data_IF_791246511320
#
_entry.id   IF_791246511320
#
_cell.length_a   1.000
_cell.length_b   1.000
_cell.length_c   1.000
_cell.angle_alpha   90.00
_cell.angle_beta   90.00
_cell.angle_gamma   90.00
#
_symmetry.space_group_name_H-M   'P 1'
#
loop_
_entity.id
_entity.type
_entity.pdbx_description
1 polymer ?
#
# COMPACT_ATOMS: atom_id res chain seq x y z
N UNK A 1 -8.45 35.37 -23.15
CA UNK A 1 -9.10 34.10 -24.10
C UNK A 1 -10.46 34.24 -24.36
N UNK A 2 -10.86 33.62 -25.62
CA UNK A 2 -12.81 33.31 -25.31
C UNK A 2 -12.93 32.00 -24.63
N UNK A 3 -14.39 31.75 -24.83
CA UNK A 3 -15.05 30.86 -23.72
C UNK A 3 -14.41 29.60 -24.32
N UNK A 4 -14.40 29.06 -25.83
CA UNK A 4 -14.69 28.02 -26.36
C UNK A 4 -13.39 27.51 -26.01
N UNK A 5 -11.62 28.32 -25.66
CA UNK A 5 -10.57 28.34 -25.67
C UNK A 5 -10.30 27.53 -24.27
N UNK A 6 -11.02 28.37 -23.61
CA UNK A 6 -11.06 28.01 -21.84
C UNK A 6 -11.80 27.32 -21.84
N UNK A 7 -12.38 26.89 -22.37
CA UNK A 7 -13.53 25.51 -21.88
C UNK A 7 -12.55 24.00 -22.01
N UNK A 8 -12.07 24.49 -23.81
CA UNK A 8 -11.22 23.10 -23.88
C UNK A 8 -10.23 23.10 -23.23
N UNK A 9 -9.11 24.10 -22.71
CA UNK A 9 -8.40 24.02 -21.85
C UNK A 9 -8.91 23.30 -20.34
N UNK A 10 -10.22 23.85 -20.24
CA UNK A 10 -10.67 22.51 -18.82
C UNK A 10 -10.71 21.48 -19.21
N UNK A 11 -11.51 21.10 -20.77
CA UNK A 11 -11.45 19.55 -21.27
C UNK A 11 -9.92 18.92 -20.97
N UNK A 12 -9.10 19.31 -21.79
CA UNK A 12 -7.58 18.96 -21.50
C UNK A 12 -6.89 19.00 -20.32
N UNK A 13 -7.55 19.45 -19.41
CA UNK A 13 -7.04 19.66 -17.99
C UNK A 13 -7.96 18.07 -17.37
N UNK A 14 -8.95 18.01 -17.30
CA UNK A 14 -10.03 17.39 -16.70
C UNK A 14 -9.34 16.02 -17.42
N UNK A 15 -9.15 15.94 -18.58
CA UNK A 15 -8.32 14.36 -19.42
C UNK A 15 -7.12 14.19 -18.56
N UNK A 16 -6.24 14.96 -18.37
CA UNK A 16 -4.85 14.68 -17.97
C UNK A 16 -4.98 14.17 -16.43
N UNK A 17 -6.03 15.00 -15.82
CA UNK A 17 -6.24 14.43 -14.24
C UNK A 17 -6.78 12.87 -14.09
N UNK A 18 -7.60 12.85 -15.02
CA UNK A 18 -8.02 11.08 -15.54
C UNK A 18 -7.64 10.30 -15.75
N UNK A 19 -5.87 10.99 -16.65
CA UNK A 19 -5.14 9.79 -17.26
C UNK A 19 -4.22 9.68 -15.99
N UNK A 20 -3.92 10.50 -15.06
CA UNK A 20 -2.69 10.59 -13.69
C UNK A 20 -3.81 9.63 -13.07
N UNK A 21 -5.16 9.29 -12.32
CA UNK A 21 -5.80 9.30 -11.54
C UNK A 21 -6.05 7.34 -11.70
N UNK A 22 -5.88 7.08 -13.41
CA UNK A 22 -6.01 5.69 -13.71
C UNK A 22 -4.61 5.29 -13.85
N UNK A 23 -3.56 6.12 -13.96
CA UNK A 23 -2.11 5.38 -13.40
C UNK A 23 -1.94 4.98 -12.03
N UNK A 24 -2.39 6.10 -11.16
CA UNK A 24 -2.43 5.74 -9.56
C UNK A 24 -3.26 4.84 -9.46
N UNK A 25 -4.44 4.54 -9.58
CA UNK A 25 -4.97 2.82 -9.51
C UNK A 25 -4.60 2.19 -10.50
N UNK A 26 -3.84 2.12 -11.16
CA UNK A 26 -2.67 1.28 -11.91
C UNK A 26 -1.88 0.83 -10.69
N UNK A 27 -1.03 1.04 -10.28
CA UNK A 27 -0.28 1.35 -9.46
C UNK A 27 -0.86 0.60 -7.99
N UNK A 28 -1.83 1.03 -7.49
CA UNK A 28 -2.43 0.95 -6.49
C UNK A 28 -2.47 -1.28 -6.59
N UNK A 29 -3.78 -0.99 -8.00
CA UNK A 29 -3.85 -2.31 -8.68
C UNK A 29 -2.95 -3.40 -8.48
N UNK A 30 -1.76 -2.79 -9.19
CA UNK A 30 -0.37 -3.54 -9.27
C UNK A 30 0.88 -3.34 -8.11
N UNK A 31 0.83 -2.68 -7.07
CA UNK A 31 1.38 -3.13 -6.06
C UNK A 31 2.52 -4.46 -6.16
N UNK A 32 3.94 -4.28 -6.33
CA UNK A 32 4.77 -5.56 -6.46
C UNK A 32 5.27 -5.99 -7.76
N UNK A 33 4.17 -5.37 -8.77
CA UNK A 33 5.02 -5.47 -10.49
C UNK A 33 5.60 -4.10 -11.36
N UNK A 34 5.95 -4.62 -11.93
CA UNK A 34 6.75 -3.10 -12.27
C UNK A 34 5.61 -2.83 -13.87
N UNK A 35 5.06 -2.07 -13.52
CA UNK A 35 4.13 -1.29 -14.61
C UNK A 35 4.22 0.06 -14.78
N UNK A 36 3.08 0.89 -15.85
CA UNK A 36 3.33 1.87 -16.43
C UNK A 36 3.21 3.10 -15.73
N UNK A 37 2.51 2.52 -14.37
CA UNK A 37 2.30 3.54 -13.53
C UNK A 37 4.02 4.25 -12.69
N UNK A 38 4.18 2.88 -12.57
CA UNK A 38 5.58 3.57 -11.37
C UNK A 38 6.92 3.65 -12.37
N UNK A 39 6.79 3.62 -13.64
CA UNK A 39 7.62 4.13 -14.98
C UNK A 39 7.38 5.21 -14.95
N UNK A 40 5.80 6.16 -15.21
CA UNK A 40 5.75 7.54 -15.27
C UNK A 40 6.54 8.33 -14.03
N UNK A 41 5.95 7.59 -12.54
CA UNK A 41 6.25 7.85 -11.57
C UNK A 41 7.90 8.04 -11.44
N UNK A 42 9.05 6.91 -11.78
CA UNK A 42 9.86 7.46 -11.45
C UNK A 42 10.81 8.46 -13.47
N UNK A 43 10.14 8.91 -14.36
CA UNK A 43 10.32 8.97 -15.38
C UNK A 43 10.33 11.28 -14.96
N UNK A 44 8.86 10.91 -13.57
CA UNK A 44 8.90 12.81 -13.12
C UNK A 44 9.87 12.92 -12.27
N UNK A 45 10.71 11.78 -11.92
CA UNK A 45 11.39 12.37 -10.17
C UNK A 45 11.34 11.77 -9.29
N UNK A 46 10.22 10.90 -9.46
CA UNK A 46 9.77 10.38 -8.30
C UNK A 46 10.07 9.05 -7.66
N UNK A 47 10.84 7.99 -8.41
CA UNK A 47 11.49 7.16 -7.87
C UNK A 47 10.27 6.00 -7.38
N UNK A 48 10.68 5.81 -6.01
CA UNK A 48 9.46 4.98 -5.00
C UNK A 48 8.53 5.61 -4.74
N UNK A 49 8.25 6.95 -4.51
CA UNK A 49 7.43 7.66 -3.56
C UNK A 49 6.07 7.46 -4.04
N UNK A 50 5.48 6.81 -5.19
CA UNK A 50 4.34 6.57 -5.74
C UNK A 50 3.88 4.95 -5.08
N UNK A 51 4.59 4.31 -5.00
CA UNK A 51 4.75 3.09 -4.34
C UNK A 51 4.28 2.86 -2.71
N UNK A 52 5.21 4.19 -2.41
CA UNK A 52 5.20 4.36 -0.81
C UNK A 52 4.24 4.55 -0.51
N UNK A 53 3.24 5.60 -1.43
CA UNK A 53 1.77 6.36 -1.16
C UNK A 53 1.24 4.82 -1.23
N UNK A 54 0.56 4.32 -2.85
CA UNK A 54 0.45 3.63 -2.68
C UNK A 54 0.23 1.89 -1.79
N UNK A 55 0.85 2.09 -1.31
CA UNK A 55 1.10 0.92 -0.09
C UNK A 55 0.73 1.52 1.34
N UNK A 56 0.68 2.74 1.71
CA UNK A 56 0.10 3.15 2.93
C UNK A 56 -1.48 2.58 3.21
N UNK A 57 -1.96 2.45 4.25
CA UNK A 57 -3.61 2.54 4.26
C UNK A 57 -4.43 4.01 3.66
N UNK A 58 -3.71 5.33 3.38
CA UNK A 58 -4.50 5.87 3.17
C UNK A 58 -4.41 6.22 1.77
N UNK A 59 -4.16 4.72 0.89
CA UNK A 59 -4.34 4.64 -0.76
C UNK A 59 -5.52 4.37 -0.97
N UNK A 60 -6.32 3.79 -0.01
CA UNK A 60 -8.20 3.34 -0.15
C UNK A 60 -8.71 3.43 0.79
N UNK A 61 -10.19 3.22 0.51
CA UNK A 61 -10.95 2.95 1.40
C UNK A 61 -11.61 1.95 2.07
N UNK A 62 -10.92 1.27 3.19
CA UNK A 62 -11.14 -0.62 3.44
C UNK A 62 -12.46 -0.66 3.66
N UNK A 63 -12.47 -2.26 3.32
CA UNK A 63 -14.12 -2.67 3.58
C UNK A 63 -15.69 -2.69 2.79
N UNK A 64 -15.36 -1.77 1.57
CA UNK A 64 -16.58 -1.55 0.91
C UNK A 64 -17.41 -3.05 0.41
N UNK A 65 -18.40 -2.70 0.85
CA UNK A 65 -18.93 -4.25 0.35
C UNK A 65 -18.96 -4.45 -1.22
N UNK A 66 -18.44 -5.79 -1.49
CA UNK A 66 -18.95 -5.89 -2.74
C UNK A 66 -17.38 -5.64 -3.27
N UNK A 67 -16.72 -4.50 -3.19
CA UNK A 67 -15.36 -3.54 -3.99
C UNK A 67 -14.71 -4.37 -3.34
N UNK A 68 -14.41 -4.49 -1.92
CA UNK A 68 -13.36 -4.96 -1.33
C UNK A 68 -12.73 -3.70 -0.78
N UNK A 69 -11.55 -3.05 -0.75
CA UNK A 69 -10.33 -2.20 -0.67
C UNK A 69 -10.68 -1.03 -2.10
N UNK A 70 -11.12 0.03 -2.14
CA UNK A 70 -11.18 1.19 -2.93
C UNK A 70 -10.42 1.84 -3.07
N UNK A 71 -9.33 2.09 -3.72
CA UNK A 71 -8.36 2.99 -3.72
C UNK A 71 -9.07 5.03 -4.18
N UNK A 72 -8.43 5.36 -3.58
CA UNK A 72 -8.91 7.13 -3.57
C UNK A 72 -8.50 7.07 -5.35
N UNK A 73 -7.48 7.01 -5.78
CA UNK A 73 -6.86 7.16 -6.85
C UNK A 73 -8.64 6.88 -8.27
N UNK A 74 -9.46 6.10 -7.39
CA UNK A 74 -10.38 5.69 -7.93
C UNK A 74 -11.79 6.94 -8.32
N UNK A 75 -11.68 7.79 -6.73
CA UNK A 75 -12.59 8.05 -6.66
C UNK A 75 -12.50 9.60 -7.66
N UNK A 76 -10.73 9.68 -7.34
CA UNK A 76 -10.01 11.08 -8.69
C UNK A 76 -10.46 10.60 -9.95
N UNK A 77 -10.54 9.42 -10.62
CA UNK A 77 -10.63 9.51 -11.88
C UNK A 77 -12.04 9.42 -12.07
N UNK A 78 -13.36 9.32 -11.58
CA UNK A 78 -14.50 9.49 -11.56
C UNK A 78 -14.63 11.21 -11.49
N UNK A 79 -14.04 11.45 -9.86
CA UNK A 79 -14.40 12.91 -10.25
C UNK A 79 -13.49 13.93 -11.37
N UNK A 80 -12.37 13.38 -12.33
CA UNK A 80 -11.49 13.93 -13.45
C UNK A 80 -12.56 13.35 -14.61
N UNK A 81 -13.28 12.44 -14.35
CA UNK A 81 -14.69 11.99 -15.97
C UNK A 81 -15.27 12.85 -15.55
N UNK A 82 -15.75 13.87 -14.44
CA UNK A 82 -17.12 14.22 -14.17
C UNK A 82 -16.63 15.83 -14.87
N UNK A 83 -15.61 16.36 -14.70
CA UNK A 83 -14.90 17.81 -14.99
C UNK A 83 -14.87 17.66 -16.45
N UNK A 84 -14.12 16.96 -17.11
CA UNK A 84 -13.47 16.01 -18.26
C UNK A 84 -15.25 16.62 -18.81
N UNK A 85 -15.88 16.21 -18.78
CA UNK A 85 -17.25 15.97 -19.42
C UNK A 85 -17.93 17.34 -19.55
N UNK A 86 -17.95 17.94 -18.25
CA UNK A 86 -18.74 19.51 -17.51
C UNK A 86 -18.23 20.21 -18.62
N UNK A 87 -16.84 20.05 -18.63
CA UNK A 87 -16.24 21.51 -19.31
C UNK A 87 -16.01 21.04 -21.08
N UNK A 88 -16.49 19.46 -21.36
CA UNK A 88 -17.22 19.04 -22.41
C UNK A 88 -18.31 20.14 -23.26
N UNK A 89 -19.33 19.90 -22.32
CA UNK A 89 -20.45 20.83 -21.97
C UNK A 89 -20.66 22.26 -22.44
N UNK A 90 -19.52 23.00 -21.80
CA UNK A 90 -19.77 24.20 -21.78
C UNK A 90 -18.92 24.66 -23.12
N UNK A 91 -18.08 24.04 -23.54
CA UNK A 91 -18.13 23.55 -25.16
C UNK A 91 -18.99 23.53 -26.52
N UNK A 92 -20.01 23.39 -25.72
CA UNK A 92 -21.23 22.58 -27.00
C UNK A 92 -22.72 24.11 -26.35
N UNK A 93 -22.18 24.63 -24.64
CA UNK A 93 -23.17 25.76 -24.76
C UNK A 93 -23.51 26.67 -25.18
N UNK A 94 -24.77 26.67 -25.83
CA UNK A 94 -25.24 27.96 -26.73
C UNK A 94 -25.63 29.00 -25.93
N UNK A 95 -26.26 29.51 -24.77
CA UNK A 95 -26.57 30.19 -24.05
C UNK A 95 -25.46 30.50 -22.79
N UNK A 96 -25.30 31.96 -22.32
CA UNK A 96 -24.53 32.12 -21.04
C UNK A 96 -25.70 31.61 -19.84
N UNK A 97 -26.76 31.38 -20.12
CA UNK A 97 -27.55 30.45 -18.68
C UNK A 97 -26.75 28.85 -18.84
N UNK A 98 -26.77 28.23 -19.77
CA UNK A 98 -26.38 27.39 -19.73
C UNK A 98 -24.89 26.97 -19.10
N UNK A 99 -23.74 28.14 -19.45
CA UNK A 99 -22.51 27.78 -19.04
C UNK A 99 -22.88 28.62 -17.51
N UNK A 100 -23.68 29.34 -17.23
CA UNK A 100 -23.57 29.45 -15.50
C UNK A 100 -24.11 28.52 -14.48
N UNK A 101 -24.89 27.74 -15.17
CA UNK A 101 -25.34 26.72 -14.39
C UNK A 101 -24.39 25.44 -14.25
N UNK A 102 -23.33 25.53 -15.02
CA UNK A 102 -22.54 24.56 -15.01
C UNK A 102 -21.48 25.27 -14.40
N UNK A 103 -21.04 26.37 -14.20
CA UNK A 103 -20.08 27.23 -13.30
C UNK A 103 -20.93 26.90 -11.74
N UNK A 104 -22.17 27.06 -11.71
CA UNK A 104 -22.49 27.15 -10.40
C UNK A 104 -22.90 25.67 -9.73
N UNK A 105 -22.46 24.52 -10.64
CA UNK A 105 -22.25 23.07 -10.18
C UNK A 105 -20.81 22.90 -10.09
N UNK A 106 -19.68 23.37 -10.90
CA UNK A 106 -18.50 22.69 -10.75
C UNK A 106 -17.13 23.82 -10.00
N UNK A 107 -18.40 25.20 -9.32
CA UNK A 107 -17.44 25.40 -8.47
C UNK A 107 -16.78 24.95 -6.88
N UNK A 108 -18.49 24.19 -6.43
CA UNK A 108 -18.16 23.64 -5.20
C UNK A 108 -17.43 22.54 -5.37
N UNK A 109 -18.01 21.72 -6.58
CA UNK A 109 -16.66 20.44 -6.44
C UNK A 109 -15.54 20.53 -6.44
N UNK A 110 -15.26 21.54 -7.17
CA UNK A 110 -14.17 21.82 -7.76
C UNK A 110 -13.02 21.93 -6.03
N UNK A 111 -13.95 23.00 -5.31
CA UNK A 111 -13.05 23.97 -3.86
C UNK A 111 -13.31 22.35 -3.44
N UNK A 112 -14.15 21.15 -3.11
CA UNK A 112 -14.23 20.43 -1.75
C UNK A 112 -13.08 19.56 -2.67
N UNK A 113 -12.88 19.46 -3.74
CA UNK A 113 -11.66 18.51 -4.61
C UNK A 113 -10.12 18.90 -4.06
N UNK A 114 -10.20 20.45 -4.14
CA UNK A 114 -9.00 21.63 -3.39
C UNK A 114 -8.83 20.91 -1.98
N UNK A 115 -10.01 20.97 -1.27
CA UNK A 115 -9.58 21.01 0.07
C UNK A 115 -9.61 19.58 0.72
N UNK A 116 -9.97 18.49 -0.43
CA UNK A 116 -9.61 17.30 -0.22
C UNK A 116 -8.04 16.78 -0.21
N UNK A 117 -7.63 17.40 -1.30
CA UNK A 117 -6.07 17.04 -1.98
C UNK A 117 -5.42 18.40 -1.26
N UNK A 118 -5.68 19.31 -0.54
CA UNK A 118 -4.94 19.85 1.14
C UNK A 118 -4.59 18.66 1.81
N UNK A 119 -6.21 17.82 2.55
CA UNK A 119 -5.62 16.95 3.46
C UNK A 119 -4.75 15.95 2.87
N UNK A 120 -4.70 15.23 1.49
CA UNK A 120 -4.21 13.99 0.77
C UNK A 120 -3.03 14.65 1.11
N UNK A 121 -2.23 15.40 1.16
CA UNK A 121 -1.03 16.47 0.98
C UNK A 121 -0.62 16.42 2.57
N UNK A 122 -1.25 17.15 3.31
CA UNK A 122 -1.28 16.83 4.55
C UNK A 122 -0.38 15.61 4.84
N UNK A 123 -1.46 14.77 4.60
CA UNK A 123 -0.62 13.23 5.12
C UNK A 123 0.57 12.37 4.55
N UNK A 124 0.54 12.87 3.08
CA UNK A 124 1.63 12.65 2.33
C UNK A 124 2.44 12.90 3.23
N UNK A 125 2.56 14.68 3.34
CA UNK A 125 4.28 15.39 4.30
C UNK A 125 4.60 14.96 5.63
N UNK A 126 3.04 14.44 5.92
CA UNK A 126 2.84 14.54 7.84
C UNK A 126 3.03 13.34 8.26
N UNK A 127 2.63 12.11 7.71
CA UNK A 127 2.44 10.89 8.02
C UNK A 127 2.89 10.30 7.66
N UNK A 128 3.04 9.93 5.89
CA UNK A 128 3.79 9.12 4.88
C UNK A 128 5.56 9.41 4.81
N UNK A 129 5.84 10.73 5.00
CA UNK A 129 6.61 11.25 4.90
C UNK A 129 7.71 11.06 3.21
N UNK A 130 6.48 11.49 2.38
CA UNK A 130 6.72 11.60 1.21
C UNK A 130 6.36 11.91 0.09
N UNK A 131 6.31 12.35 -0.70
CA UNK A 131 5.27 13.16 -1.81
C UNK A 131 5.26 12.39 -3.16
N UNK A 132 4.27 11.63 -3.35
CA UNK A 132 4.34 11.18 -5.05
C UNK A 132 3.89 12.88 -5.76
N UNK A 133 4.44 12.18 -6.92
CA UNK A 133 4.51 12.75 -8.37
C UNK A 133 3.31 13.28 -8.56
N UNK A 134 2.84 11.62 -8.50
CA UNK A 134 1.78 11.74 -9.82
C UNK A 134 0.52 12.52 -9.26
N UNK A 135 0.58 12.02 -7.61
CA UNK A 135 -0.59 12.88 -6.59
C UNK A 135 -0.45 14.35 -7.17
N UNK A 136 1.06 14.89 -6.69
CA UNK A 136 1.17 16.03 -6.77
C UNK A 136 0.80 16.65 -8.16
N UNK A 137 0.69 15.91 -9.50
CA UNK A 137 0.17 16.41 -10.62
C UNK A 137 -1.22 16.60 -10.23
N UNK A 138 -2.13 15.55 -10.21
CA UNK A 138 -3.30 15.69 -10.07
C UNK A 138 -3.92 16.88 -9.36
N UNK A 139 -2.97 17.58 -7.93
CA UNK A 139 -3.33 18.88 -7.32
C UNK A 139 -3.43 20.14 -7.93
N UNK A 140 -2.47 19.83 -8.51
CA UNK A 140 -2.43 21.31 -9.86
C UNK A 140 -2.90 21.27 -10.74
N UNK A 141 -3.22 20.21 -11.32
CA UNK A 141 -4.36 19.83 -12.14
C UNK A 141 -5.83 20.80 -11.69
N UNK A 142 -6.15 20.00 -10.66
CA UNK A 142 -7.15 20.85 -9.68
C UNK A 142 -6.77 22.23 -9.13
N UNK A 143 -6.10 23.24 -9.27
CA UNK A 143 -6.06 24.48 -9.00
C UNK A 143 -6.35 25.47 -10.50
N UNK A 144 -5.50 24.54 -11.39
CA UNK A 144 -5.60 25.07 -12.99
C UNK A 144 -7.08 24.83 -13.85
N UNK A 145 -7.82 23.77 -13.05
CA UNK A 145 -9.54 23.76 -13.53
C UNK A 145 -10.16 24.39 -12.68
N UNK A 146 -9.68 24.92 -11.85
CA UNK A 146 -10.25 26.16 -10.54
C UNK A 146 -10.10 27.69 -11.13
N UNK A 147 -9.16 27.75 -11.26
CA UNK A 147 -8.42 28.67 -11.92
C UNK A 147 -9.12 29.33 -13.64
N UNK A 148 -9.17 28.01 -14.40
CA UNK A 148 -10.05 27.88 -16.06
C UNK A 148 -11.74 28.58 -15.78
N UNK A 149 -12.02 27.64 -14.88
CA UNK A 149 -13.53 28.34 -14.14
C UNK A 149 -13.92 29.77 -13.56
N UNK A 150 -12.96 30.20 -13.23
CA UNK A 150 -12.84 31.17 -12.12
C UNK A 150 -12.59 32.36 -13.69
N UNK A 151 -11.98 32.02 -15.01
CA UNK A 151 -11.82 32.82 -16.15
C UNK A 151 -13.24 33.10 -16.56
N UNK A 152 -13.51 31.61 -16.72
CA UNK A 152 -14.82 31.25 -17.59
C UNK A 152 -16.09 32.31 -17.11
N UNK A 153 -15.98 32.10 -15.37
CA UNK A 153 -17.14 33.43 -15.15
C UNK A 153 -16.76 34.99 -15.25
N UNK A 154 -15.23 34.67 -15.43
CA UNK A 154 -15.13 36.43 -15.20
C UNK A 154 -15.59 36.86 -16.99
N UNK A 155 -15.28 36.02 -18.13
CA UNK A 155 -15.70 35.77 -19.63
C UNK A 155 -17.41 36.46 -19.58
N UNK A 156 -18.05 35.39 -18.99
CA UNK A 156 -19.58 35.25 -18.59
C UNK A 156 -19.91 37.00 -18.31
N UNK A 157 -19.69 37.35 -17.54
CA UNK A 157 -20.02 38.37 -16.72
C UNK A 157 -20.22 38.69 -15.78
N UNK A 158 -19.84 37.84 -15.16
CA UNK A 158 -20.23 37.36 -13.81
C UNK A 158 -21.42 36.69 -13.21
N UNK A 159 -21.91 35.58 -14.02
CA UNK A 159 -23.28 35.11 -13.75
C UNK A 159 -23.83 34.72 -12.65
N UNK A 160 -25.30 35.23 -11.89
CA UNK A 160 -25.57 34.75 -10.92
C UNK A 160 -25.41 33.27 -10.05
N UNK A 161 -24.56 32.89 -9.66
CA UNK A 161 -24.43 31.59 -8.94
C UNK A 161 -25.99 31.16 -8.58
N UNK A 162 -26.27 30.06 -9.23
CA UNK A 162 -27.99 29.86 -8.28
C UNK A 162 -27.73 28.32 -8.21
N UNK A 163 -27.21 28.36 -7.01
CA UNK A 163 -26.89 26.65 -6.35
C UNK A 163 -28.39 25.94 -6.54
N UNK A 164 -29.55 25.92 -5.89
CA UNK A 164 -30.55 25.62 -5.98
C UNK A 164 -31.09 25.05 -7.60
N UNK A 165 -31.02 25.83 -8.24
CA UNK A 165 -31.68 25.27 -10.18
C UNK A 165 -30.22 24.88 -10.32
N UNK A 166 -29.22 24.87 -10.64
CA UNK A 166 -28.07 23.82 -10.96
C UNK A 166 -27.97 22.59 -10.45
N UNK A 167 -28.30 22.34 -8.66
CA UNK A 167 -28.64 21.43 -8.21
C UNK A 167 -29.51 20.47 -8.83
N UNK A 168 -30.83 20.39 -8.93
CA UNK A 168 -31.94 20.25 -9.41
C UNK A 168 -32.12 19.64 -10.72
N UNK A 169 -31.35 20.48 -11.76
CA UNK A 169 -30.75 20.20 -12.90
C UNK A 169 -29.56 19.51 -13.48
N UNK A 170 -28.73 19.39 -12.65
CA UNK A 170 -27.30 19.14 -13.07
C UNK A 170 -27.01 17.68 -12.37
N UNK A 171 -27.55 17.88 -11.01
CA UNK A 171 -27.16 16.47 -10.16
C UNK A 171 -26.85 15.31 -10.12
N UNK A 172 -28.62 14.86 -10.91
CA UNK A 172 -28.42 13.48 -11.61
C UNK A 172 -27.81 13.10 -12.63
N UNK A 173 -27.44 13.97 -14.29
CA UNK A 173 -26.47 13.95 -14.79
C UNK A 173 -25.06 13.84 -14.22
N UNK A 174 -24.35 14.92 -12.95
CA UNK A 174 -23.37 14.72 -12.29
C UNK A 174 -23.01 13.49 -12.01
N UNK A 175 -23.92 12.82 -11.28
CA UNK A 175 -24.13 11.59 -10.39
C UNK A 175 -23.23 10.65 -11.74
N UNK A 176 -24.46 10.45 -12.78
CA UNK A 176 -24.63 8.97 -13.59
C UNK A 176 -23.24 9.23 -14.18
N UNK A 177 -22.55 9.80 -14.80
CA UNK A 177 -21.18 9.96 -15.04
C UNK A 177 -20.21 9.86 -14.10
N UNK A 178 -20.36 10.48 -12.73
CA UNK A 178 -19.20 9.97 -12.10
C UNK A 178 -19.05 8.34 -12.02
N UNK A 179 -20.70 7.73 -11.65
CA UNK A 179 -20.82 6.20 -11.31
C UNK A 179 -20.09 5.81 -12.79
N UNK A 180 -20.51 6.42 -13.67
CA UNK A 180 -19.88 5.78 -15.23
C UNK A 180 -18.46 5.72 -15.21
N UNK A 181 -17.94 6.77 -14.94
CA UNK A 181 -16.45 7.42 -14.99
C UNK A 181 -15.61 6.15 -13.58
N UNK A 182 -16.14 6.14 -12.32
CA UNK A 182 -15.57 5.61 -11.84
C UNK A 182 -15.74 3.77 -11.96
N UNK A 183 -17.18 3.66 -12.65
CA UNK A 183 -17.22 1.51 -12.65
C UNK A 183 -16.39 1.70 -13.51
N UNK A 184 -16.33 2.52 -14.99
CA UNK A 184 -15.20 2.31 -15.65
C UNK A 184 -13.85 2.39 -15.81
N UNK A 185 -13.28 2.96 -14.54
CA UNK A 185 -11.93 3.00 -14.17
C UNK A 185 -11.49 2.46 -13.13
N UNK A 186 -12.54 1.51 -12.20
CA UNK A 186 -12.88 0.36 -11.70
C UNK A 186 -12.87 -0.62 -12.92
N UNK A 187 -13.12 -1.06 -13.53
CA UNK A 187 -13.16 -2.09 -14.53
C UNK A 187 -11.49 -1.73 -15.24
N UNK A 188 -11.40 -0.99 -16.17
CA UNK A 188 -10.64 -0.55 -16.81
C UNK A 188 -9.18 -0.70 -16.14
N UNK A 189 -8.70 0.06 -14.97
CA UNK A 189 -7.77 -0.14 -14.27
C UNK A 189 -7.18 -1.46 -13.57
N UNK A 190 -8.23 -2.30 -13.39
CA UNK A 190 -8.31 -3.78 -12.93
C UNK A 190 -7.68 -4.45 -14.36
N UNK A 191 -8.32 -4.09 -15.67
CA UNK A 191 -8.42 -5.12 -16.66
C UNK A 191 -7.37 -4.63 -17.24
N UNK A 192 -6.13 -3.28 -16.97
CA UNK A 192 -5.04 -2.64 -17.35
C UNK A 192 -4.09 -3.70 -16.79
N UNK A 193 -4.05 -3.66 -15.59
CA UNK A 193 -3.46 -4.58 -14.92
C UNK A 193 -2.90 -5.93 -14.90
N UNK A 194 -4.41 -6.22 -15.78
CA UNK A 194 -4.90 -8.15 -16.17
C UNK A 194 -4.16 -8.13 -17.51
N UNK A 195 -4.07 -6.88 -18.67
CA UNK A 195 -3.67 -6.77 -20.10
C UNK A 195 -2.46 -6.42 -20.29
N UNK A 196 -1.99 -5.81 -19.49
CA UNK A 196 -0.70 -5.32 -19.73
C UNK A 196 0.77 -6.35 -20.27
N UNK A 197 1.18 -6.96 -21.31
CA UNK A 197 1.96 -7.53 -21.62
C UNK A 197 3.46 -7.54 -20.76
N UNK A 198 3.42 -7.66 -19.22
CA UNK A 198 4.42 -8.73 -18.39
C UNK A 198 3.19 -10.38 -19.07
N UNK A 199 3.41 -11.12 -19.66
CA UNK A 199 2.45 -12.55 -19.77
C UNK A 199 2.07 -13.28 -18.75
N UNK A 200 1.17 -12.56 -17.78
CA UNK A 200 0.53 -13.06 -17.05
C UNK A 200 -0.61 -11.38 -15.91
N UNK A 201 -2.20 -11.98 -16.54
CA UNK A 201 -3.41 -12.22 -15.43
C UNK A 201 -4.21 -11.80 -16.03
N UNK A 202 -5.29 -12.65 -16.36
CA UNK A 202 -6.72 -12.84 -16.06
C UNK A 202 -6.71 -13.74 -15.43
N UNK A 203 -6.71 -13.86 -14.30
CA UNK A 203 -7.91 -15.09 -12.76
C UNK A 203 -8.20 -13.58 -12.40
N UNK A 204 -9.30 -13.59 -11.23
CA UNK A 204 -9.65 -13.67 -10.31
C UNK A 204 -9.02 -15.12 -9.39
N UNK A 205 -8.29 -15.25 -9.46
CA UNK A 205 -7.22 -16.49 -9.26
C UNK A 205 -5.92 -15.96 -9.68
N UNK A 206 -5.54 -15.13 -9.01
CA UNK A 206 -4.22 -14.45 -9.44
C UNK A 206 -2.64 -15.11 -9.18
N UNK A 207 -2.36 -16.05 -10.16
CA UNK A 207 -1.04 -16.82 -10.37
C UNK A 207 -1.81 -17.79 -11.77
N UNK A 208 -1.41 -17.92 -12.70
CA UNK A 208 -1.30 -18.55 -14.09
C UNK A 208 -1.51 -19.74 -13.48
N UNK A 209 -2.29 -21.04 -13.90
CA UNK A 209 -2.02 -22.23 -13.75
C UNK A 209 -0.48 -22.76 -13.85
N UNK A 210 0.13 -22.44 -14.92
CA UNK A 210 0.89 -22.98 -16.23
C UNK A 210 2.34 -22.33 -14.44
N UNK A 211 2.62 -20.75 -14.41
CA UNK A 211 3.25 -20.21 -13.47
C UNK A 211 3.29 -20.88 -12.07
N UNK A 212 1.73 -21.18 -11.84
CA UNK A 212 1.92 -21.27 -10.41
C UNK A 212 2.55 -22.84 -10.44
N UNK A 213 2.56 -23.79 -11.40
CA UNK A 213 3.43 -25.01 -11.08
C UNK A 213 4.59 -24.91 -11.78
N UNK A 214 5.14 -24.06 -12.41
CA UNK A 214 6.62 -23.78 -12.39
C UNK A 214 7.05 -23.34 -11.17
N UNK A 215 6.56 -22.54 -10.64
CA UNK A 215 6.79 -21.87 -9.35
C UNK A 215 7.00 -23.08 -8.40
N UNK A 216 5.86 -23.69 -8.33
CA UNK A 216 5.92 -24.85 -7.19
C UNK A 216 6.66 -26.07 -7.39
N UNK A 217 6.82 -26.32 -8.86
CA UNK A 217 8.44 -27.08 -9.23
C UNK A 217 9.98 -26.35 -9.61
N UNK A 218 9.98 -24.76 -9.45
CA UNK A 218 11.06 -24.41 -8.60
C UNK A 218 11.73 -24.23 -7.31
N UNK A 219 10.35 -24.31 -6.66
CA UNK A 219 10.58 -24.40 -4.87
C UNK A 219 11.30 -25.84 -4.50
N UNK A 220 10.62 -26.82 -5.61
CA UNK A 220 11.07 -28.41 -5.15
C UNK A 220 12.19 -28.39 -5.50
N UNK A 221 12.71 -27.85 -6.56
CA UNK A 221 14.60 -27.43 -6.52
C UNK A 221 15.48 -26.77 -6.10
N UNK A 222 14.63 -26.03 -5.31
CA UNK A 222 15.71 -24.99 -4.43
C UNK A 222 16.53 -25.88 -3.31
N UNK A 223 17.64 -25.64 -3.29
CA UNK A 223 18.65 -26.68 -1.86
C UNK A 223 17.83 -26.02 -0.46
N UNK A 224 18.17 -27.15 0.24
CA UNK A 224 17.63 -26.66 1.63
C UNK A 224 19.38 -26.92 2.35
N UNK A 225 19.00 -25.32 3.36
CA UNK A 225 20.06 -24.40 3.52
C UNK A 225 20.14 -24.51 5.14
N UNK A 226 19.80 -25.71 5.67
CA UNK A 226 19.85 -25.93 6.84
C UNK A 226 19.87 -24.71 8.04
N UNK A 227 18.76 -24.09 7.76
CA UNK A 227 18.10 -23.16 8.69
C UNK A 227 17.98 -23.66 10.40
N UNK A 228 18.61 -22.90 10.96
CA UNK A 228 18.73 -23.19 12.25
C UNK A 228 16.83 -22.80 13.48
N UNK A 229 16.17 -23.42 13.45
CA UNK A 229 15.23 -23.23 13.81
C UNK A 229 14.81 -23.76 15.66
N UNK A 230 15.39 -24.12 15.99
CA UNK A 230 15.39 -24.53 17.93
C UNK A 230 16.25 -23.07 18.07
N UNK A 231 15.22 -23.03 19.18
CA UNK A 231 15.54 -21.72 20.28
C UNK A 231 14.91 -20.59 19.73
N UNK A 232 14.30 -20.51 18.67
CA UNK A 232 13.47 -19.13 17.90
C UNK A 232 12.35 -19.27 18.59
N UNK A 233 11.63 -18.03 18.35
CA UNK A 233 10.47 -17.69 18.49
C UNK A 233 9.49 -18.39 17.01
N UNK A 234 8.37 -18.98 17.95
CA UNK A 234 6.91 -19.74 16.90
C UNK A 234 5.79 -19.61 17.53
N UNK A 235 5.15 -19.66 16.84
CA UNK A 235 3.24 -19.42 16.29
C UNK A 235 3.17 -20.56 15.74
N UNK A 236 1.95 -21.36 16.10
CA UNK A 236 1.73 -22.44 15.61
C UNK A 236 1.99 -23.89 16.70
N UNK A 237 1.89 -25.32 16.36
CA UNK A 237 1.85 -26.32 16.83
C UNK A 237 3.50 -26.88 17.04
N UNK A 238 3.96 -27.11 17.93
CA UNK A 238 5.79 -27.19 17.78
C UNK A 238 6.13 -28.48 16.72
N UNK A 239 5.31 -29.39 17.06
CA UNK A 239 5.48 -30.74 15.94
C UNK A 239 4.96 -30.36 14.55
N UNK A 240 4.41 -29.43 14.19
CA UNK A 240 3.97 -29.19 12.91
C UNK A 240 4.82 -30.27 12.17
N UNK A 241 4.21 -30.43 10.76
CA UNK A 241 5.38 -31.15 9.89
C UNK A 241 5.94 -29.90 8.90
N UNK A 242 5.35 -28.41 8.74
CA UNK A 242 6.09 -27.85 8.03
C UNK A 242 5.89 -26.72 9.01
N UNK A 243 7.48 -25.86 8.47
CA UNK A 243 8.14 -25.13 9.28
C UNK A 243 7.61 -23.97 8.11
N UNK A 244 7.28 -22.73 8.28
CA UNK A 244 8.06 -21.05 7.68
C UNK A 244 8.49 -20.75 8.47
N UNK A 245 9.90 -20.23 8.05
CA UNK A 245 10.97 -19.60 8.69
C UNK A 245 10.80 -18.00 7.81
N UNK A 246 10.78 -17.28 9.06
CA UNK A 246 10.28 -15.38 8.31
C UNK A 246 11.15 -14.53 9.05
N UNK A 247 12.30 -14.34 8.07
CA UNK A 247 13.04 -12.99 8.30
C UNK A 247 12.36 -11.64 8.15
N UNK A 248 12.32 -10.92 8.91
CA UNK A 248 11.69 -9.66 8.98
C UNK A 248 11.90 -8.64 9.70
N UNK A 249 11.53 -7.14 9.19
CA UNK A 249 11.41 -5.93 10.17
C UNK A 249 10.61 -5.34 10.70
N UNK A 250 10.26 -5.15 12.31
CA UNK A 250 8.65 -4.92 12.47
C UNK A 250 8.30 -3.26 12.08
N UNK A 251 9.95 -2.59 11.28
CA UNK A 251 9.21 -1.26 10.49
C UNK A 251 8.86 -1.30 9.18
N UNK A 252 8.80 -2.44 8.85
CA UNK A 252 8.43 -3.35 7.01
C UNK A 252 6.76 -3.43 7.25
N UNK A 253 6.89 -2.63 6.37
CA UNK A 253 5.70 -2.47 5.69
C UNK A 253 4.92 -3.72 5.02
N UNK A 254 5.52 -4.20 3.79
CA UNK A 254 5.68 -5.59 3.35
C UNK A 254 5.94 -7.17 4.75
N UNK A 255 6.58 -6.89 5.53
CA UNK A 255 6.99 -7.33 6.56
C UNK A 255 5.34 -7.81 7.59
N UNK A 256 4.80 -6.52 7.73
CA UNK A 256 3.34 -6.34 8.35
C UNK A 256 2.52 -7.64 7.18
N UNK A 257 2.60 -6.84 6.39
CA UNK A 257 1.20 -7.49 5.26
C UNK A 257 1.74 -9.07 4.88
N UNK A 258 2.77 -9.55 5.18
CA UNK A 258 2.96 -10.96 5.60
C UNK A 258 2.78 -11.63 6.57
N UNK A 259 2.61 -10.81 7.85
CA UNK A 259 2.14 -11.11 8.95
C UNK A 259 0.75 -11.47 9.01
N UNK A 260 0.02 -10.94 8.44
CA UNK A 260 -1.56 -10.82 7.79
C UNK A 260 -1.71 -12.18 7.34
N UNK A 261 -1.23 -12.32 6.08
CA UNK A 261 -1.00 -13.52 5.46
C UNK A 261 -0.76 -14.39 5.97
N UNK A 262 0.12 -14.46 6.85
CA UNK A 262 0.79 -16.12 7.63
C UNK A 262 -0.15 -16.28 8.84
N UNK A 263 -0.98 -15.31 9.32
CA UNK A 263 -2.12 -15.19 10.15
C UNK A 263 -3.12 -16.20 10.11
N UNK A 264 -3.74 -15.63 8.73
CA UNK A 264 -4.99 -16.64 7.86
C UNK A 264 -4.15 -18.27 7.81
N UNK A 265 -2.72 -18.26 6.84
CA UNK A 265 -2.10 -19.43 6.73
C UNK A 265 -2.60 -20.31 8.48
N UNK A 266 -1.67 -20.00 9.23
CA UNK A 266 -1.75 -20.56 10.63
C UNK A 266 -3.08 -20.77 11.43
N UNK A 267 -4.24 -19.90 10.68
CA UNK A 267 -5.79 -20.42 11.04
C UNK A 267 -6.17 -21.47 9.98
N UNK A 268 -6.17 -21.45 8.91
CA UNK A 268 -6.56 -22.93 7.85
C UNK A 268 -5.59 -23.80 8.55
N UNK A 269 -4.45 -23.48 8.44
CA UNK A 269 -3.80 -25.25 8.39
C UNK A 269 -3.22 -25.48 9.58
N UNK A 270 -4.13 -25.34 10.80
CA UNK A 270 -4.14 -25.63 12.08
C UNK A 270 -3.09 -26.95 12.54
N UNK A 271 -2.18 -27.08 13.49
CA UNK A 271 -1.83 -28.17 13.27
C UNK A 271 -0.45 -28.15 12.23
N UNK A 272 -0.81 -28.41 11.02
CA UNK A 272 0.13 -28.62 9.95
C UNK A 272 1.33 -27.97 9.56
N UNK A 273 1.01 -26.11 9.77
CA UNK A 273 1.89 -25.12 10.05
C UNK A 273 2.50 -25.14 11.41
N UNK A 274 3.56 -24.62 11.15
CA UNK A 274 4.39 -23.42 12.34
C UNK A 274 4.96 -22.43 11.82
N UNK A 275 4.65 -20.88 12.00
CA UNK A 275 6.11 -20.34 11.73
C UNK A 275 7.06 -19.78 12.52
N UNK A 276 8.07 -19.76 12.26
CA UNK A 276 9.08 -19.56 13.00
C UNK A 276 9.88 -17.95 12.57
N UNK A 277 10.00 -17.08 13.61
CA UNK A 277 10.41 -15.60 13.38
C UNK A 277 12.29 -15.48 13.27
N UNK A 278 12.38 -14.78 12.99
CA UNK A 278 13.75 -13.75 12.65
C UNK A 278 13.79 -12.43 12.48
N UNK A 279 14.85 -12.03 13.36
CA UNK A 279 14.55 -10.39 12.85
C UNK A 279 15.74 -10.09 12.08
N UNK A 280 15.54 -9.10 11.19
CA UNK A 280 16.48 -8.95 10.29
C UNK A 280 16.12 -7.40 10.43
N UNK A 281 16.38 -6.13 11.09
CA UNK A 281 16.18 -4.71 10.87
C UNK A 281 16.81 -4.18 9.98
N UNK A 282 16.20 -3.24 9.05
CA UNK A 282 16.48 -2.63 7.80
C UNK A 282 17.42 -1.04 8.50
N UNK A 283 18.25 -1.49 9.61
CA UNK A 283 18.48 -0.27 10.34
C UNK A 283 20.32 -0.15 11.02
N UNK A 284 20.88 -0.01 9.77
CA UNK A 284 22.42 0.04 10.15
C UNK A 284 22.66 0.25 11.21
N UNK A 285 22.47 0.87 12.36
CA UNK A 285 23.03 0.82 13.69
C UNK A 285 22.87 -0.75 14.74
N UNK A 286 22.33 -1.61 14.47
CA UNK A 286 22.67 -2.69 14.64
C UNK A 286 22.31 -3.47 13.55
N UNK A 287 22.65 -3.91 12.06
CA UNK A 287 22.25 -4.68 11.17
C UNK A 287 23.47 -4.09 10.51
N UNK A 288 24.73 -4.89 10.58
CA UNK A 288 25.90 -4.48 9.62
C UNK A 288 25.65 -4.63 7.90
N UNK A 289 24.57 -5.00 7.48
CA UNK A 289 24.36 -5.48 6.24
C UNK A 289 23.91 -4.35 5.53
N UNK A 290 22.99 -3.21 6.36
CA UNK A 290 22.14 -2.36 6.02
C UNK A 290 23.42 -1.24 5.60
N UNK A 291 23.00 -0.84 4.77
CA UNK A 291 24.04 0.20 3.58
C UNK A 291 24.24 1.31 4.81
N UNK A 292 23.28 1.99 5.48
CA UNK A 292 23.73 3.31 6.48
C UNK A 292 22.15 3.23 7.74
N UNK A 293 22.96 3.60 8.62
CA UNK A 293 21.77 4.47 10.03
C UNK A 293 20.83 5.03 9.05
N UNK A 294 19.70 5.08 9.47
CA UNK A 294 19.02 6.22 9.43
C UNK A 294 18.20 7.05 10.70
N UNK A 295 18.44 8.24 10.67
CA UNK A 295 18.59 8.95 11.80
C UNK A 295 16.91 8.85 12.05
N UNK A 296 16.52 8.46 13.74
CA UNK A 296 15.45 8.18 13.96
C UNK A 296 14.66 6.46 14.16
N UNK A 297 15.76 5.86 12.86
CA UNK A 297 15.41 4.38 12.93
C UNK A 297 14.88 3.62 14.53
N UNK A 298 14.19 3.05 14.53
CA UNK A 298 13.50 1.91 15.89
C UNK A 298 13.38 0.44 14.93
N UNK A 299 14.14 0.13 14.15
CA UNK A 299 13.71 -0.97 13.94
C UNK A 299 14.96 -2.14 15.11
N UNK A 300 15.81 -1.48 15.65
CA UNK A 300 16.87 -1.91 16.11
C UNK A 300 16.37 -2.38 17.87
N UNK A 301 15.89 -1.62 18.09
CA UNK A 301 14.38 -1.03 19.41
C UNK A 301 13.28 -2.32 19.33
N UNK A 302 12.84 -2.60 18.47
CA UNK A 302 11.97 -3.36 18.15
C UNK A 302 12.21 -4.98 17.89
N UNK A 303 13.12 -5.09 16.93
CA UNK A 303 13.88 -6.41 17.18
C UNK A 303 14.43 -7.37 18.53
N UNK A 304 15.20 -6.05 19.55
CA UNK A 304 15.08 -6.16 20.32
C UNK A 304 14.18 -7.00 21.82
N UNK A 305 13.04 -6.00 21.54
CA UNK A 305 12.27 -6.18 22.13
C UNK A 305 11.06 -6.95 21.96
N UNK A 306 11.49 -8.02 20.77
CA UNK A 306 10.64 -9.08 20.53
C UNK A 306 11.33 -10.04 21.02
N UNK A 307 12.77 -10.30 20.95
CA UNK A 307 13.45 -11.08 22.12
C UNK A 307 13.33 -11.13 23.42
N UNK A 308 13.20 -10.26 23.84
CA UNK A 308 13.06 -10.22 25.23
C UNK A 308 11.88 -10.69 25.89
N UNK A 309 10.47 -9.98 24.84
CA UNK A 309 9.24 -10.84 25.04
C UNK A 309 9.17 -12.09 25.11
N UNK A 310 9.84 -12.65 24.00
CA UNK A 310 9.88 -13.83 23.98
C UNK A 310 10.85 -14.77 25.36
N UNK A 311 11.83 -14.55 26.11
CA UNK A 311 11.92 -14.35 27.25
C UNK A 311 11.33 -14.83 28.31
N UNK A 312 9.75 -14.32 28.12
CA UNK A 312 9.38 -14.15 28.98
C UNK A 312 7.69 -15.29 28.50
N UNK A 313 8.16 -15.76 27.60
CA UNK A 313 6.56 -16.32 26.89
C UNK A 313 5.67 -15.43 26.32
N UNK A 314 5.79 -13.86 25.92
CA UNK A 314 4.97 -13.04 25.42
C UNK A 314 5.38 -12.74 23.91
N UNK A 315 6.35 -13.59 23.30
CA UNK A 315 6.69 -12.89 21.81
C UNK A 315 5.70 -12.88 21.03
N UNK A 316 4.52 -13.72 21.33
CA UNK A 316 3.04 -13.50 19.77
C UNK A 316 2.53 -11.99 20.10
N UNK A 317 2.13 -11.84 21.42
CA UNK A 317 1.37 -10.51 21.73
C UNK A 317 2.43 -9.21 21.62
N UNK A 318 3.38 -9.47 21.92
CA UNK A 318 4.55 -8.54 21.35
C UNK A 318 4.91 -7.97 19.96
N UNK A 319 5.04 -9.50 19.08
CA UNK A 319 4.98 -8.99 17.87
C UNK A 319 3.94 -8.70 17.14
N UNK A 320 2.93 -9.01 17.83
CA UNK A 320 1.71 -8.23 16.81
C UNK A 320 1.06 -6.89 17.58
N UNK A 321 1.56 -6.47 18.30
CA UNK A 321 1.67 -4.99 18.72
C UNK A 321 2.50 -4.21 18.35
N UNK A 322 3.88 -4.68 17.97
CA UNK A 322 4.56 -3.91 17.30
C UNK A 322 4.00 -3.45 15.89
N UNK A 323 3.91 -4.30 14.98
CA UNK A 323 3.11 -4.40 13.89
C UNK A 323 1.77 -3.44 13.64
N UNK A 324 0.93 -3.45 14.76
CA UNK A 324 -0.43 -2.36 15.18
C UNK A 324 0.29 -1.03 15.41
N UNK A 325 1.32 -0.96 16.11
CA UNK A 325 1.96 0.08 16.31
C UNK A 325 2.43 0.73 15.04
N UNK A 326 3.14 0.37 14.08
CA UNK A 326 3.45 0.35 13.30
C UNK A 326 2.21 1.11 11.97
N UNK A 327 1.71 -0.22 11.91
CA UNK A 327 0.30 0.52 11.24
C UNK A 327 -0.89 1.58 11.85
N UNK A 328 -0.87 2.06 12.93
CA UNK A 328 -1.16 3.13 13.77
C UNK A 328 0.08 4.51 13.24
N UNK A 329 1.02 4.33 12.99
CA UNK A 329 2.14 5.42 12.89
C UNK A 329 3.04 5.75 13.82
N UNK A 330 3.12 4.78 14.76
CA UNK A 330 3.26 4.89 16.09
C UNK A 330 4.62 4.38 16.19
N UNK A 331 5.79 5.16 16.14
CA UNK A 331 7.74 4.54 16.09
C UNK A 331 7.97 3.79 17.51
N UNK A 332 8.54 3.06 17.21
CA UNK A 332 9.20 1.65 18.11
C UNK A 332 9.72 1.98 18.77
N UNK A 333 9.88 3.47 19.74
CA UNK A 333 11.24 4.47 20.42
C UNK A 333 11.10 3.54 21.61
N UNK A 334 12.46 3.38 22.59
CA UNK A 334 12.13 2.39 24.25
C UNK A 334 10.96 3.07 24.62
N UNK A 335 10.02 4.34 24.72
CA UNK A 335 8.95 4.45 25.79
C UNK A 335 7.54 3.75 24.90
N UNK A 336 7.56 3.92 23.66
CA UNK A 336 6.30 2.76 22.85
C UNK A 336 6.44 1.45 22.92
N UNK A 337 7.46 1.18 22.71
CA UNK A 337 7.85 -0.40 23.55
C UNK A 337 7.67 -1.05 24.63
N UNK A 338 7.89 -0.16 25.75
CA UNK A 338 7.42 -0.19 27.19
C UNK A 338 5.98 -0.03 27.36
N UNK A 339 5.60 0.79 26.96
CA UNK A 339 4.04 0.96 26.72
C UNK A 339 3.20 -0.22 26.80
N UNK A 340 3.48 -0.75 25.20
CA UNK A 340 3.34 -2.00 24.68
C UNK A 340 3.66 -3.09 25.51
N UNK A 341 4.69 -3.19 26.09
CA UNK A 341 5.09 -4.40 27.29
C UNK A 341 4.42 -4.45 28.01
N UNK A 342 3.84 -3.32 28.72
CA UNK A 342 2.83 -3.21 30.16
C UNK A 342 1.36 -3.24 30.03
N UNK A 343 0.98 -2.80 28.28
CA UNK A 343 -0.53 -3.16 27.89
C UNK A 343 -0.51 -4.80 27.59
N UNK A 344 0.68 -5.24 27.17
CA UNK A 344 0.40 -7.22 27.13
C UNK A 344 0.55 -8.00 28.29
N UNK A 345 1.11 -7.53 29.17
CA UNK A 345 1.10 -8.09 30.45
C UNK A 345 2.83 -8.37 30.64
N UNK A 346 3.92 -7.95 29.97
CA UNK A 346 4.92 -8.38 30.16
C UNK A 346 5.40 -7.48 31.60
N UNK A 347 6.65 -8.08 32.45
CA UNK A 347 7.52 -7.27 33.82
C UNK A 347 8.10 -6.40 32.87
N UNK A 348 7.92 -5.29 32.73
CA UNK A 348 8.85 -4.22 32.32
C UNK A 348 10.41 -3.87 32.38
N UNK A 349 10.44 -3.97 34.16
CA UNK A 349 11.84 -4.20 34.58
C UNK A 349 12.71 -5.48 33.81
N UNK A 350 12.30 -6.43 33.91
CA UNK A 350 12.93 -7.44 33.21
C UNK A 350 12.75 -7.52 31.72
N UNK A 351 11.99 -6.56 31.02
CA UNK A 351 12.14 -5.99 29.75
C UNK A 351 13.38 -4.98 29.84
N UNK A 352 13.27 -4.31 30.76
CA UNK A 352 14.36 -3.32 30.25
C UNK A 352 15.60 -3.52 30.16
N UNK A 353 15.88 -4.65 31.61
CA UNK A 353 17.10 -5.54 32.15
C UNK A 353 17.60 -6.41 30.76
N UNK A 354 16.50 -6.56 30.26
CA UNK A 354 16.87 -7.67 28.30
C UNK A 354 17.26 -6.92 27.81
N UNK A 355 16.93 -5.65 27.57
CA UNK A 355 16.87 -4.72 26.32
C UNK A 355 18.36 -4.36 26.25
N UNK A 356 19.05 -4.10 27.63
CA UNK A 356 20.30 -3.47 27.76
C UNK A 356 21.17 -4.96 27.99
N UNK A 357 20.40 -6.21 28.02
CA UNK A 357 21.81 -7.40 27.97
C UNK A 357 22.43 -7.57 26.63
N UNK A 358 23.88 -7.69 27.00
CA UNK A 358 24.60 -8.47 26.05
C UNK A 358 23.99 -9.51 25.42
N UNK A 359 22.76 -10.54 26.14
CA UNK A 359 22.42 -11.81 25.50
C UNK A 359 21.44 -11.37 24.81
N UNK A 360 20.51 -10.06 24.50
CA UNK A 360 19.58 -10.10 23.93
C UNK A 360 19.96 -10.06 22.43
N UNK A 361 21.37 -8.23 22.54
CA UNK A 361 22.15 -8.11 21.29
C UNK A 361 22.87 -9.55 20.59
N UNK A 362 23.57 -10.43 21.46
CA UNK A 362 24.21 -12.12 20.79
C UNK A 362 23.38 -12.49 19.97
N UNK A 363 21.95 -12.98 20.47
CA UNK A 363 20.90 -13.23 20.08
C UNK A 363 20.94 -12.71 18.55
N UNK A 364 20.37 -11.48 18.72
CA UNK A 364 20.06 -10.48 17.39
C UNK A 364 21.20 -10.62 16.21
N UNK A 365 22.69 -10.50 16.79
CA UNK A 365 23.92 -10.23 15.83
C UNK A 365 23.83 -12.13 15.33
N UNK A 366 23.39 -12.67 16.54
CA UNK A 366 23.22 -14.30 15.71
C UNK A 366 22.38 -14.46 14.51
N UNK A 367 21.30 -13.82 14.35
CA UNK A 367 20.45 -13.79 13.32
C UNK A 367 20.81 -13.01 12.10
N UNK A 368 21.76 -12.07 12.21
CA UNK A 368 22.05 -11.21 11.17
C UNK A 368 23.26 -12.15 10.79
N UNK A 369 24.11 -12.98 11.34
CA UNK A 369 25.34 -13.49 10.69
C UNK A 369 24.58 -14.83 10.30
N UNK A 370 23.51 -15.60 10.21
CA UNK A 370 22.81 -16.34 9.31
C UNK A 370 22.35 -15.63 8.76
N UNK A 371 21.66 -14.36 8.80
CA UNK A 371 21.08 -14.22 7.77
C UNK A 371 22.36 -13.84 6.35
N UNK A 372 23.13 -13.67 6.60
CA UNK A 372 24.28 -13.08 5.94
C UNK A 372 24.81 -14.09 5.44
N UNK A 373 24.87 -15.24 5.74
CA UNK A 373 25.02 -16.89 5.24
C UNK A 373 24.09 -17.31 3.89
N UNK A 374 22.93 -16.50 4.45
CA UNK A 374 21.80 -17.06 3.35
C UNK A 374 21.60 -16.06 2.65
N UNK A 375 22.64 -14.94 2.62
CA UNK A 375 22.54 -13.83 1.53
C UNK A 375 21.41 -12.91 1.69
N UNK A 376 20.54 -12.78 2.88
CA UNK A 376 19.29 -11.96 2.28
C UNK A 376 19.55 -10.36 2.46
N UNK A 377 19.05 -9.56 1.57
CA UNK A 377 19.13 -7.98 1.52
C UNK A 377 17.60 -7.89 1.34
N UNK A 378 16.83 -8.17 1.83
CA UNK A 378 15.67 -7.50 2.35
C UNK A 378 14.82 -8.48 2.76
N UNK A 379 13.56 -7.78 3.43
CA UNK A 379 12.18 -8.45 4.39
C UNK A 379 11.40 -8.16 3.73
N UNK A 380 10.15 -9.21 3.76
CA UNK A 380 10.34 -9.80 4.32
C UNK A 380 11.49 -11.16 3.65
N UNK A 381 12.08 -12.21 4.05
CA UNK A 381 12.52 -13.37 3.32
C UNK A 381 11.93 -14.44 4.22
N UNK A 382 10.86 -15.26 3.80
CA UNK A 382 10.57 -16.39 3.73
C UNK A 382 11.50 -17.96 3.43
N UNK A 383 11.23 -18.63 3.94
CA UNK A 383 11.80 -20.39 4.00
C UNK A 383 10.51 -20.86 4.10
N UNK A 384 10.24 -22.44 3.57
CA UNK A 384 9.35 -23.16 3.52
C UNK A 384 10.41 -24.65 3.91
N UNK A 385 10.03 -25.28 4.93
CA UNK A 385 10.81 -26.26 5.02
C UNK A 385 12.41 -26.55 4.88
N UNK A 386 13.01 -25.52 4.91
CA UNK A 386 14.30 -25.10 4.52
C UNK A 386 14.62 -24.56 3.49
N UNK A 387 13.40 -24.26 2.57
CA UNK A 387 13.96 -24.06 0.81
C UNK A 387 13.59 -22.56 0.86
N UNK A 388 14.03 -21.51 0.13
CA UNK A 388 13.36 -20.47 0.02
C UNK A 388 12.45 -20.09 -0.91
N UNK A 389 11.68 -19.05 -0.80
CA UNK A 389 10.48 -18.92 -1.69
C UNK A 389 10.55 -17.36 -2.08
N UNK A 390 10.14 -17.11 -3.23
CA UNK A 390 10.12 -15.40 -3.72
C UNK A 390 9.75 -14.39 -2.83
N UNK A 391 11.20 -13.73 -2.74
CA UNK A 391 11.49 -12.65 -1.69
C UNK A 391 10.33 -11.95 -1.21
N UNK A 392 9.69 -10.94 -0.53
CA UNK A 392 9.03 -9.78 -0.42
C UNK A 392 7.39 -10.24 -0.22
N UNK A 393 6.87 -9.83 -0.21
CA UNK A 393 5.23 -9.98 -0.01
C UNK A 393 4.91 -11.24 -0.44
N UNK A 394 4.56 -12.87 0.33
CA UNK A 394 3.91 -14.01 -0.35
C UNK A 394 2.67 -13.46 -1.40
N UNK A 395 2.45 -13.91 -2.91
CA UNK A 395 1.46 -14.24 -3.10
C UNK A 395 0.13 -15.07 -2.05
N UNK A 396 -0.90 -15.08 -1.25
CA UNK A 396 -1.48 -16.06 -1.29
C UNK A 396 -1.83 -16.80 -1.61
N UNK A 397 -2.24 -16.83 -2.48
CA UNK A 397 -2.57 -18.31 -3.40
C UNK A 397 -1.59 -19.15 -3.62
N UNK A 398 -0.22 -18.54 -4.08
CA UNK A 398 1.32 -19.38 -4.21
C UNK A 398 0.94 -20.10 -2.68
N UNK A 399 1.04 -19.22 -2.02
CA UNK A 399 1.98 -20.24 -0.56
C UNK A 399 0.51 -20.94 -0.54
N UNK A 400 -0.29 -20.79 -0.10
CA UNK A 400 -1.39 -22.06 0.04
C UNK A 400 -1.44 -23.16 -1.17
N UNK A 401 -1.28 -23.08 -2.26
CA UNK A 401 -1.41 -24.06 -3.36
C UNK A 401 0.09 -24.88 -2.90
N UNK A 402 1.35 -24.07 -2.68
CA UNK A 402 2.57 -24.54 -2.26
C UNK A 402 2.32 -25.41 -0.86
N UNK A 403 1.51 -25.11 0.01
CA UNK A 403 1.63 -25.92 1.32
C UNK A 403 0.63 -26.85 1.11
N UNK A 404 -0.40 -26.90 0.39
CA UNK A 404 -1.26 -28.20 0.01
C UNK A 404 -0.72 -29.29 -0.79
N UNK A 405 0.72 -29.00 -1.85
CA UNK A 405 1.83 -29.34 -2.69
C UNK A 405 2.25 -30.33 -1.68
N UNK A 406 2.38 -30.04 -0.88
CA UNK A 406 4.08 -30.27 0.73
C UNK A 406 3.36 -31.12 1.28
N UNK A 407 1.56 -30.95 1.67
CA UNK A 407 0.86 -31.98 2.37
C UNK A 407 0.37 -32.72 1.36
N UNK A 408 -0.07 -32.72 0.09
CA UNK A 408 0.32 -34.26 -0.40
C UNK A 408 1.26 -35.04 -1.08
N UNK A 409 2.40 -34.91 -0.69
CA UNK A 409 3.81 -35.28 -0.49
C UNK A 409 4.35 -35.81 0.49
N UNK A 410 3.46 -35.64 2.04
CA UNK A 410 3.72 -36.29 2.79
C UNK A 410 3.13 -37.86 3.17
#
# INVERSE_FOLDING_TARGET
MNRKNLALAGVIGGAIGLIVSFLLAIEYFGIGTENVASSACSALGGGDSCLKVAESSYSAIPGVPFLGNVPIALLGFGFYGLLTYSFFLVTRAKSNEEVSNFISLLLPILVLGLVFDFVLLGISVGIIGTICQLCFITYIVTIVLLAILFLLWKTEGKPTLNFPVAIKEGITTAALVYFFSFSLGFATSKMWVSGSNSNTLATSRGMDSQEMQSKIAAYFQEPTLGIKVDGYPFIGKKDAPITIVKYADYNCGHCMHTSHILHTVLSEYDGMVRVVYKNFPLDGTCNRLMQQPRPGATSCVAAIAAICADKQGKFEPMYRGLYDNLEKGVAHSGSSVVNLANSIGLNVNSLKACMASKEAQNQLNAEIDEAEKLNIQSTPSLYVNDRKIESGTPNPIFLKSLLEQIIQKM
#
